data_IF_367076312146
#
_entry.id   IF_367076312146
#
_cell.length_a   1.000
_cell.length_b   1.000
_cell.length_c   1.000
_cell.angle_alpha   90.00
_cell.angle_beta   90.00
_cell.angle_gamma   90.00
#
_symmetry.space_group_name_H-M   'P 1'
#
loop_
_entity.id
_entity.type
_entity.pdbx_description
1 polymer ?
#
# COMPACT_ATOMS: atom_id res chain seq x y z
N UNK A 1 -27.61 -38.96 -34.55
CA UNK A 1 -26.06 -38.70 -33.69
C UNK A 1 -25.55 -37.01 -33.65
N UNK A 2 -26.59 -36.56 -33.29
CA UNK A 2 -26.26 -34.69 -32.89
C UNK A 2 -26.51 -34.06 -31.65
N UNK A 3 -26.95 -35.06 -30.90
CA UNK A 3 -27.27 -34.62 -28.98
C UNK A 3 -25.52 -34.64 -28.33
N UNK A 4 -24.35 -35.29 -28.87
CA UNK A 4 -23.28 -35.18 -28.25
C UNK A 4 -22.14 -34.43 -28.48
N UNK A 5 -22.69 -33.55 -29.56
CA UNK A 5 -21.37 -32.51 -30.30
C UNK A 5 -21.78 -30.78 -29.38
N UNK A 6 -23.09 -30.58 -28.50
CA UNK A 6 -23.38 -29.62 -27.92
C UNK A 6 -23.00 -29.29 -26.13
N UNK A 7 -23.00 -30.65 -25.41
CA UNK A 7 -22.50 -30.81 -24.36
C UNK A 7 -20.90 -30.22 -24.14
N UNK A 8 -20.10 -30.97 -25.64
CA UNK A 8 -18.67 -30.35 -25.43
C UNK A 8 -17.92 -28.95 -25.65
N UNK A 9 -18.67 -28.02 -26.33
CA UNK A 9 -18.70 -27.06 -26.28
C UNK A 9 -18.39 -25.64 -25.50
N UNK A 10 -19.49 -25.88 -24.34
CA UNK A 10 -19.26 -25.57 -22.72
C UNK A 10 -18.06 -25.50 -22.17
N UNK A 11 -17.48 -27.05 -21.79
CA UNK A 11 -16.47 -27.44 -20.93
C UNK A 11 -14.97 -26.86 -21.34
N UNK A 12 -14.89 -26.29 -22.73
CA UNK A 12 -14.03 -25.92 -23.33
C UNK A 12 -13.14 -25.31 -23.18
N UNK A 13 -13.79 -23.63 -23.15
CA UNK A 13 -14.07 -22.54 -23.03
C UNK A 13 -13.81 -21.83 -21.89
N UNK A 14 -13.82 -22.79 -20.83
CA UNK A 14 -13.41 -22.68 -19.11
C UNK A 14 -11.90 -23.15 -18.80
N UNK A 15 -11.26 -23.79 -19.14
CA UNK A 15 -9.65 -23.89 -18.97
C UNK A 15 -8.64 -22.75 -18.88
N UNK A 16 -8.51 -22.51 -19.86
CA UNK A 16 -7.91 -21.20 -21.16
C UNK A 16 -8.13 -20.18 -20.24
N UNK A 17 -9.59 -20.10 -19.67
CA UNK A 17 -10.22 -18.38 -19.21
C UNK A 17 -9.29 -18.43 -17.71
N UNK A 18 -9.21 -19.60 -17.04
CA UNK A 18 -8.71 -19.62 -15.93
C UNK A 18 -8.02 -19.87 -15.79
N UNK A 19 -7.03 -20.47 -16.86
CA UNK A 19 -5.68 -20.37 -16.90
C UNK A 19 -5.45 -18.72 -16.97
N UNK A 20 -6.05 -17.95 -17.17
CA UNK A 20 -5.21 -16.82 -17.41
C UNK A 20 -5.81 -15.54 -16.75
N UNK A 21 -6.86 -16.12 -15.90
CA UNK A 21 -7.31 -15.30 -14.92
C UNK A 21 -6.39 -15.79 -13.00
N UNK A 22 -5.88 -16.53 -13.25
CA UNK A 22 -5.30 -17.72 -12.31
C UNK A 22 -3.71 -16.57 -13.06
N UNK A 23 -3.00 -16.37 -13.97
CA UNK A 23 -1.87 -15.79 -13.92
C UNK A 23 -2.18 -14.47 -14.12
N UNK A 24 -3.03 -13.56 -14.73
CA UNK A 24 -3.15 -12.14 -14.08
C UNK A 24 -3.53 -12.05 -12.31
N UNK A 25 -4.05 -12.72 -11.79
CA UNK A 25 -4.15 -12.81 -10.43
C UNK A 25 -2.53 -13.11 -9.55
N UNK A 26 -1.68 -14.41 -10.27
CA UNK A 26 -0.67 -14.08 -9.92
C UNK A 26 0.63 -12.51 -10.30
N UNK A 27 0.56 -12.12 -11.45
CA UNK A 27 0.99 -10.48 -11.53
C UNK A 27 0.19 -9.85 -10.56
N UNK A 28 -1.34 -9.67 -10.41
CA UNK A 28 -1.43 -8.52 -9.45
C UNK A 28 -0.93 -8.73 -8.31
N UNK A 29 -1.39 -9.84 -7.77
CA UNK A 29 -0.67 -10.34 -6.08
C UNK A 29 1.15 -10.36 -6.14
N UNK A 30 1.83 -10.38 -6.96
CA UNK A 30 3.42 -9.81 -6.89
C UNK A 30 3.43 -8.31 -6.95
N UNK A 31 2.63 -7.33 -7.78
CA UNK A 31 2.99 -6.37 -7.73
C UNK A 31 2.04 -5.55 -6.44
N UNK A 32 1.13 -6.09 -5.53
CA UNK A 32 0.97 -5.49 -4.49
C UNK A 32 1.43 -6.22 -2.99
N UNK A 33 2.35 -7.80 -3.32
CA UNK A 33 3.39 -7.87 -2.54
C UNK A 33 4.85 -6.94 -2.43
N UNK A 34 5.05 -6.37 -3.61
CA UNK A 34 6.17 -5.54 -3.69
C UNK A 34 5.67 -3.86 -3.52
N UNK A 35 4.39 -3.53 -3.44
CA UNK A 35 4.33 -2.42 -3.26
C UNK A 35 4.34 -2.19 -1.72
N UNK A 36 3.43 -3.30 -1.05
CA UNK A 36 3.40 -3.42 0.42
C UNK A 36 4.76 -3.61 0.79
N UNK A 37 5.88 -4.48 0.58
CA UNK A 37 7.28 -4.30 1.12
C UNK A 37 7.61 -2.99 0.97
N UNK A 38 7.62 -2.32 -0.13
CA UNK A 38 8.42 -0.61 -0.33
C UNK A 38 7.39 -0.30 0.84
N UNK A 39 6.29 -0.20 0.91
CA UNK A 39 5.80 0.62 1.96
C UNK A 39 5.93 0.41 3.33
N UNK A 40 6.38 -0.61 3.80
CA UNK A 40 6.50 -1.28 5.10
C UNK A 40 8.17 -1.25 5.33
N UNK A 41 8.83 -0.80 4.02
CA UNK A 41 10.26 -0.34 4.39
C UNK A 41 10.61 0.85 4.26
N UNK A 42 9.44 1.84 4.41
CA UNK A 42 9.76 2.99 4.12
C UNK A 42 9.13 3.57 5.14
N UNK A 43 7.78 2.71 6.08
CA UNK A 43 7.01 3.03 7.28
C UNK A 43 8.79 2.94 8.26
N UNK A 44 9.40 2.05 8.13
CA UNK A 44 10.37 1.08 9.05
C UNK A 44 11.69 2.24 9.48
N UNK A 45 12.07 2.76 8.07
CA UNK A 45 12.91 3.75 8.09
C UNK A 45 12.37 5.19 8.91
N UNK A 46 11.30 5.41 8.08
CA UNK A 46 10.94 6.60 9.38
C UNK A 46 11.01 6.32 10.95
N UNK A 47 10.65 5.20 11.26
CA UNK A 47 10.97 5.09 12.77
C UNK A 47 12.07 5.21 13.44
N UNK A 48 12.81 4.32 12.55
CA UNK A 48 14.10 4.11 12.68
C UNK A 48 14.67 5.78 12.94
N UNK A 49 14.89 6.37 11.55
CA UNK A 49 14.81 7.62 12.17
C UNK A 49 14.50 8.49 13.09
N UNK A 50 13.16 8.75 13.97
CA UNK A 50 12.57 9.07 14.53
C UNK A 50 12.95 8.68 15.58
N UNK A 51 13.73 7.30 16.51
CA UNK A 51 13.88 6.70 17.53
C UNK A 51 15.25 7.55 18.04
N UNK A 52 16.13 7.66 16.36
CA UNK A 52 17.58 8.10 16.51
C UNK A 52 17.22 9.30 17.08
N UNK A 53 16.72 10.67 16.62
CA UNK A 53 16.62 12.09 16.51
C UNK A 53 15.85 12.26 17.93
N UNK A 54 14.87 10.88 18.44
CA UNK A 54 14.77 11.63 19.65
C UNK A 54 15.21 10.97 20.87
N UNK A 55 16.25 10.02 20.54
CA UNK A 55 17.28 9.92 21.81
C UNK A 55 18.24 10.71 21.50
N UNK A 56 18.94 11.05 20.27
CA UNK A 56 19.57 12.81 20.80
C UNK A 56 19.20 13.92 21.41
N UNK A 57 17.83 13.93 21.05
CA UNK A 57 16.89 15.65 21.57
C UNK A 57 16.91 14.88 23.21
N UNK A 58 16.72 13.81 23.61
CA UNK A 58 16.92 13.50 25.19
C UNK A 58 17.81 13.45 25.68
N UNK A 59 19.33 13.10 25.17
CA UNK A 59 20.31 12.97 25.50
C UNK A 59 21.10 14.70 25.33
N UNK A 60 21.08 16.16 24.41
CA UNK A 60 21.17 16.84 24.43
C UNK A 60 20.30 17.63 25.74
N UNK A 61 19.03 17.66 25.69
CA UNK A 61 18.28 17.94 26.66
C UNK A 61 18.68 17.45 28.19
N UNK A 62 19.24 16.56 28.30
CA UNK A 62 19.72 15.73 30.00
C UNK A 62 20.97 16.59 29.81
N UNK A 63 21.88 17.21 29.09
CA UNK A 63 23.14 17.70 29.30
C UNK A 63 22.64 19.49 29.49
N UNK A 64 21.78 20.00 28.56
CA UNK A 64 21.65 21.16 29.00
C UNK A 64 21.09 21.07 30.55
N UNK A 65 20.00 20.17 30.86
CA UNK A 65 19.35 20.18 32.39
C UNK A 65 20.57 20.25 33.84
N UNK A 66 21.59 19.11 32.94
CA UNK A 66 22.81 18.84 34.08
C UNK A 66 23.60 20.07 34.00
N UNK A 67 23.80 21.02 32.68
CA UNK A 67 24.77 22.58 33.28
C UNK A 67 23.83 23.56 33.56
N UNK A 68 22.65 24.04 33.36
CA UNK A 68 22.13 24.95 34.23
C UNK A 68 22.09 24.94 35.71
N UNK A 69 22.53 25.89 36.55
CA UNK A 69 22.32 25.95 37.68
C UNK A 69 21.03 26.72 37.89
N UNK A 70 20.14 27.43 37.70
CA UNK A 70 18.86 27.67 38.02
C UNK A 70 18.17 27.00 38.07
N UNK A 71 17.17 26.64 38.97
CA UNK A 71 16.71 25.48 39.38
C UNK A 71 15.30 26.15 37.93
N UNK A 72 14.70 27.35 38.04
CA UNK A 72 13.59 27.94 37.57
C UNK A 72 13.78 27.67 35.67
N UNK A 73 15.17 27.96 35.65
CA UNK A 73 15.43 27.69 34.23
C UNK A 73 15.41 26.20 34.08
N UNK A 74 15.88 25.22 34.68
CA UNK A 74 16.02 23.74 34.30
C UNK A 74 13.97 23.46 34.04
N UNK A 75 13.37 23.96 34.85
CA UNK A 75 11.68 23.88 34.59
C UNK A 75 11.51 24.14 33.08
N UNK A 76 11.93 25.24 32.57
CA UNK A 76 11.50 25.93 31.59
C UNK A 76 11.88 25.06 30.44
N UNK A 77 13.27 24.64 30.42
CA UNK A 77 13.83 23.79 29.54
C UNK A 77 13.19 22.52 29.30
N UNK A 78 12.92 21.94 30.63
CA UNK A 78 11.52 20.64 30.38
C UNK A 78 10.55 21.42 30.06
N UNK A 79 9.69 21.95 29.93
CA UNK A 79 8.69 23.02 29.72
C UNK A 79 8.76 22.66 27.99
N UNK A 80 9.66 23.12 27.89
CA UNK A 80 9.73 23.48 26.15
C UNK A 80 10.21 21.85 25.66
N UNK A 81 10.82 21.21 26.60
CA UNK A 81 11.12 19.84 25.77
C UNK A 81 9.86 18.71 25.55
N UNK A 82 9.08 19.13 26.49
CA UNK A 82 7.26 18.48 26.49
C UNK A 82 6.87 18.83 25.36
N UNK A 83 6.56 20.37 25.50
CA UNK A 83 5.74 21.25 24.03
C UNK A 83 6.38 20.55 22.69
N UNK A 84 7.86 20.10 22.39
CA UNK A 84 8.46 19.90 21.80
C UNK A 84 8.03 17.85 21.52
N UNK A 85 7.99 17.59 22.51
CA UNK A 85 7.60 15.93 22.37
C UNK A 85 6.11 16.18 22.10
N UNK A 86 5.15 16.57 22.46
CA UNK A 86 3.65 16.91 22.34
C UNK A 86 3.54 17.20 20.47
N UNK A 87 4.36 18.12 20.28
CA UNK A 87 4.22 18.53 18.42
C UNK A 87 4.42 17.35 17.47
N UNK A 88 5.59 16.85 18.20
CA UNK A 88 5.81 15.58 17.40
C UNK A 88 5.33 14.28 17.39
N UNK A 89 4.89 14.11 18.33
CA UNK A 89 3.90 13.11 18.69
C UNK A 89 2.47 13.10 18.08
N UNK A 90 2.02 13.87 17.54
CA UNK A 90 0.96 14.65 16.75
C UNK A 90 1.08 14.44 15.21
N UNK A 91 2.83 14.57 14.92
CA UNK A 91 3.08 14.27 13.54
C UNK A 91 3.12 12.51 13.11
N UNK A 92 3.40 12.17 14.76
CA UNK A 92 3.68 10.68 14.16
C UNK A 92 2.24 10.27 14.13
N UNK A 93 1.20 10.85 15.17
CA UNK A 93 0.06 10.07 14.50
C UNK A 93 -0.54 10.33 13.57
N UNK A 94 -0.41 11.48 12.78
CA UNK A 94 -0.67 11.66 11.59
C UNK A 94 -0.22 10.66 10.42
N UNK A 95 1.12 10.57 10.70
CA UNK A 95 2.28 9.65 9.59
C UNK A 95 1.87 8.35 9.89
N UNK A 96 1.37 7.85 10.63
CA UNK A 96 0.48 6.33 11.15
C UNK A 96 -1.21 6.47 10.68
N UNK A 97 -1.29 7.31 10.42
CA UNK A 97 -2.80 7.73 9.71
C UNK A 97 -2.88 7.37 8.06
N UNK A 98 -2.18 8.36 7.88
CA UNK A 98 -1.50 8.03 6.55
C UNK A 98 -0.98 6.98 6.06
N UNK A 99 -0.16 6.15 6.68
CA UNK A 99 0.59 4.69 6.55
C UNK A 99 -0.57 3.91 6.41
N UNK A 100 -1.56 4.18 7.53
CA UNK A 100 -2.27 2.84 7.39
C UNK A 100 -3.15 2.93 6.26
N UNK A 101 -3.79 4.48 6.13
CA UNK A 101 -4.61 4.62 4.38
C UNK A 101 -3.68 4.34 3.46
N UNK A 102 -2.79 4.04 3.18
CA UNK A 102 -1.76 3.68 2.25
C UNK A 102 -1.92 2.06 1.63
N UNK A 103 -1.22 1.76 3.11
CA UNK A 103 -1.66 0.11 2.98
C UNK A 103 -2.79 0.01 3.06
N UNK A 104 -3.54 0.18 3.30
CA UNK A 104 -5.52 0.02 2.71
C UNK A 104 -5.47 0.26 1.20
N UNK A 105 -5.07 0.74 0.95
CA UNK A 105 -5.36 1.11 -0.77
C UNK A 105 -4.11 0.12 -1.21
N UNK A 106 -3.59 -0.18 -1.02
CA UNK A 106 -2.40 -1.34 -1.50
C UNK A 106 -2.90 -2.23 -1.47
N UNK A 107 -3.48 -2.79 -0.56
CA UNK A 107 -4.59 -4.31 -0.30
C UNK A 107 -5.92 -4.41 -1.07
N UNK A 108 -6.59 -3.39 -0.96
CA UNK A 108 -7.55 -3.23 -2.26
C UNK A 108 -7.44 -3.61 -3.16
N UNK A 109 -6.34 -2.49 -4.18
CA UNK A 109 -5.51 -3.08 -5.41
C UNK A 109 -5.95 -4.52 -5.36
N UNK A 110 -5.54 -5.41 -4.46
CA UNK A 110 -5.55 -6.73 -5.08
C UNK A 110 -6.78 -7.26 -5.01
N UNK A 111 -8.17 -6.91 -4.09
CA UNK A 111 -9.34 -7.52 -4.46
C UNK A 111 -10.02 -7.15 -5.44
N UNK A 112 -9.57 -5.14 -6.29
CA UNK A 112 -10.40 -4.94 -7.74
C UNK A 112 -10.22 -5.78 -8.68
N UNK A 113 -11.26 -6.24 -9.00
CA UNK A 113 -11.50 -7.37 -10.26
C UNK A 113 -10.60 -6.09 -11.45
N UNK A 114 -9.69 -6.86 -12.00
CA UNK A 114 -9.28 -6.11 -13.66
C UNK A 114 -9.96 -5.95 -14.64
N UNK A 115 -10.11 -4.48 -14.72
CA UNK A 115 -11.16 -4.28 -15.52
C UNK A 115 -11.51 -4.99 -17.02
N UNK A 116 -12.44 -6.21 -16.93
CA UNK A 116 -12.44 -6.80 -18.54
C UNK A 116 -12.53 -5.93 -19.29
N UNK A 117 -11.89 -4.96 -20.16
CA UNK A 117 -11.64 -4.50 -21.49
C UNK A 117 -13.06 -5.08 -22.48
N UNK A 118 -14.14 -5.05 -22.68
CA UNK A 118 -15.06 -5.33 -23.63
C UNK A 118 -14.33 -5.81 -24.91
N UNK A 119 -13.91 -6.73 -25.21
CA UNK A 119 -12.97 -6.81 -26.13
C UNK A 119 -14.31 -6.34 -27.48
N UNK A 120 -14.25 -5.26 -28.13
CA UNK A 120 -15.15 -4.73 -29.32
C UNK A 120 -15.11 -6.35 -30.46
N UNK A 121 -16.51 -6.82 -30.67
CA UNK A 121 -16.21 -7.57 -31.51
C UNK A 121 -16.05 -7.80 -32.67
N UNK A 122 -15.65 -7.97 -33.75
CA UNK A 122 -15.38 -7.59 -34.88
C UNK A 122 -16.88 -7.97 -35.33
N UNK A 123 -17.87 -7.24 -35.90
CA UNK A 123 -19.07 -7.41 -36.78
C UNK A 123 -17.98 -8.41 -38.27
N UNK A 124 -18.74 -9.33 -38.49
CA UNK A 124 -18.60 -10.41 -39.86
C UNK A 124 -18.64 -9.53 -41.35
N UNK A 125 -17.89 -9.10 -42.67
CA UNK A 125 -18.04 -8.63 -43.75
C UNK A 125 -19.38 -9.43 -44.38
N UNK A 126 -20.26 -8.68 -43.98
CA UNK A 126 -21.38 -8.52 -45.30
C UNK A 126 -21.37 -9.98 -46.23
N UNK A 127 -22.51 -10.90 -46.53
CA UNK A 127 -21.70 -11.84 -47.66
C UNK A 127 -22.40 -10.84 -49.08
N UNK A 128 -21.47 -10.67 -49.54
CA UNK A 128 -21.96 -10.58 -51.00
C UNK A 128 -22.18 -11.64 -52.07
N UNK A 129 -23.66 -12.13 -51.88
CA UNK A 129 -24.08 -12.48 -53.32
C UNK A 129 -23.98 -11.78 -54.62
N UNK A 130 -23.88 -12.84 -55.59
CA UNK A 130 -23.28 -12.20 -56.74
C UNK A 130 -22.10 -12.62 -57.38
N UNK A 131 -22.30 -13.79 -58.35
CA UNK A 131 -23.26 -13.69 -59.53
C UNK A 131 -23.14 -15.28 -60.02
#
# INVERSE_FOLDING_TARGET
MEASMLEQNGATQSAPAIAAALRQGAIQATAVQSALGKKLGEINQHWLQRIQQDSNDAWQMLFKVGGTPAVGEKIKLCEQWIEGAMKKAADDATYVLESARALGQIEMKFFTPADTKETDVPTPPASTEGV
#
